data_IF_746368936970
#
_entry.id   IF_746368936970
#
_cell.length_a   1.000
_cell.length_b   1.000
_cell.length_c   1.000
_cell.angle_alpha   90.00
_cell.angle_beta   90.00
_cell.angle_gamma   90.00
#
_symmetry.space_group_name_H-M   'P 1'
#
loop_
_entity.id
_entity.type
_entity.pdbx_description
1 polymer ?
#
# COMPACT_ATOMS: atom_id res chain seq x y z
N UNK A 1 23.17 15.01 -5.27
CA UNK A 1 24.76 15.97 -5.17
C UNK A 1 24.35 16.56 -3.81
N UNK A 2 25.49 16.31 -2.67
CA UNK A 2 25.36 16.91 -1.27
C UNK A 2 25.74 18.43 -1.98
N UNK A 3 25.20 19.34 -0.58
CA UNK A 3 25.78 20.93 -0.47
C UNK A 3 27.40 20.57 0.09
N UNK A 4 27.70 21.81 -0.19
CA UNK A 4 28.71 22.14 0.40
C UNK A 4 28.74 21.99 1.39
N UNK A 5 29.87 22.13 2.53
CA UNK A 5 29.57 22.25 3.88
C UNK A 5 29.09 23.44 4.39
N UNK A 6 30.29 24.42 3.44
CA UNK A 6 29.84 26.12 4.40
C UNK A 6 28.00 26.45 3.40
N UNK A 7 27.34 25.68 2.59
CA UNK A 7 26.00 25.39 2.12
C UNK A 7 25.09 25.21 3.22
N UNK A 8 25.54 23.93 3.55
CA UNK A 8 24.99 23.18 4.76
C UNK A 8 24.88 23.61 6.26
N UNK A 9 26.33 24.85 6.30
CA UNK A 9 26.61 25.19 7.73
C UNK A 9 25.35 26.62 7.65
N UNK A 10 25.62 27.44 6.26
CA UNK A 10 24.72 28.38 6.40
C UNK A 10 23.09 28.16 6.61
N UNK A 11 22.28 27.08 6.03
CA UNK A 11 21.35 26.49 5.84
C UNK A 11 20.93 26.53 7.50
N UNK A 12 21.88 25.64 8.24
CA UNK A 12 21.29 25.26 9.41
C UNK A 12 21.67 26.38 10.42
N UNK A 13 22.48 27.13 10.12
CA UNK A 13 22.02 28.74 10.70
C UNK A 13 21.07 29.89 10.52
N UNK A 14 20.98 29.59 9.39
CA UNK A 14 19.34 30.55 8.86
C UNK A 14 18.29 29.28 9.48
N UNK A 15 18.14 28.46 9.45
CA UNK A 15 16.98 27.84 10.35
C UNK A 15 17.16 28.02 11.45
N UNK A 16 18.31 27.91 12.33
CA UNK A 16 18.12 27.65 13.95
C UNK A 16 17.75 29.19 13.89
N UNK A 17 18.26 30.25 13.51
CA UNK A 17 18.06 31.19 13.67
C UNK A 17 16.56 32.28 13.48
N UNK A 18 16.04 31.29 12.62
CA UNK A 18 14.75 31.58 11.90
C UNK A 18 13.44 30.90 13.53
N UNK A 19 14.00 29.62 13.93
CA UNK A 19 12.88 28.57 15.16
C UNK A 19 13.43 29.67 16.20
N UNK A 20 14.37 30.01 16.60
CA UNK A 20 14.69 31.10 17.32
C UNK A 20 14.16 32.34 17.92
N UNK A 21 13.83 32.76 16.19
CA UNK A 21 13.34 34.30 16.40
C UNK A 21 11.56 34.29 16.41
N UNK A 22 11.30 35.44 17.89
CA UNK A 22 9.77 35.64 17.65
C UNK A 22 8.45 36.09 16.70
N UNK A 23 8.95 35.13 15.56
CA UNK A 23 7.87 35.00 14.45
C UNK A 23 6.61 34.67 14.45
N UNK A 24 5.63 35.25 14.71
CA UNK A 24 4.49 34.88 14.69
C UNK A 24 4.18 34.51 13.12
N UNK A 25 3.83 33.04 13.36
CA UNK A 25 3.88 32.74 11.48
C UNK A 25 4.33 33.05 10.18
N UNK A 26 5.29 32.54 9.83
CA UNK A 26 5.56 33.19 8.38
C UNK A 26 4.74 32.98 7.69
N UNK A 27 4.33 34.17 6.82
CA UNK A 27 3.61 34.48 5.65
C UNK A 27 4.18 33.43 4.80
N UNK A 28 4.05 32.32 4.56
CA UNK A 28 4.34 31.43 3.40
C UNK A 28 3.46 32.11 2.44
N UNK A 29 4.28 32.78 1.35
CA UNK A 29 4.00 33.48 -0.04
C UNK A 29 3.73 32.47 -1.09
N UNK A 30 3.12 32.30 -2.23
CA UNK A 30 2.96 31.54 -3.07
C UNK A 30 4.60 32.30 -4.09
N UNK A 31 5.34 31.48 -4.20
CA UNK A 31 6.94 31.49 -5.00
C UNK A 31 5.92 31.58 -6.68
N UNK A 32 4.88 31.47 -7.32
CA UNK A 32 4.87 31.20 -8.46
C UNK A 32 5.15 30.36 -9.30
N UNK A 33 4.62 29.44 -10.19
CA UNK A 33 4.63 28.38 -10.98
C UNK A 33 6.24 28.25 -11.60
N UNK A 34 6.91 28.98 -11.69
CA UNK A 34 8.12 28.85 -12.15
C UNK A 34 8.80 28.78 -11.30
N UNK A 35 8.93 29.50 -10.32
CA UNK A 35 9.94 29.25 -9.24
C UNK A 35 9.90 28.03 -8.47
N UNK A 36 8.49 27.74 -7.93
CA UNK A 36 8.19 26.61 -7.28
C UNK A 36 8.78 25.11 -8.31
N UNK A 37 8.79 25.63 -9.56
CA UNK A 37 9.06 24.14 -10.80
C UNK A 37 10.74 24.07 -10.36
N UNK A 38 11.49 25.29 -10.09
CA UNK A 38 12.45 25.72 -9.72
C UNK A 38 13.07 24.98 -8.40
N UNK A 39 12.41 24.98 -7.49
CA UNK A 39 12.24 24.39 -6.49
C UNK A 39 12.23 23.14 -6.04
N UNK A 40 11.54 22.77 -7.36
CA UNK A 40 10.94 21.24 -6.86
C UNK A 40 12.22 20.44 -7.33
N UNK A 41 12.28 20.95 -8.53
CA UNK A 41 13.96 20.35 -9.26
C UNK A 41 15.05 19.99 -8.46
N UNK A 42 15.31 21.07 -8.03
CA UNK A 42 16.27 21.68 -6.80
C UNK A 42 16.48 20.26 -5.36
N UNK A 43 15.30 20.23 -4.92
CA UNK A 43 14.60 19.35 -3.40
C UNK A 43 15.14 18.27 -4.42
N UNK A 44 14.54 17.48 -5.21
CA UNK A 44 15.17 16.50 -5.99
C UNK A 44 16.49 16.60 -6.10
N UNK A 45 17.29 17.45 -6.77
CA UNK A 45 18.65 17.11 -7.10
C UNK A 45 18.39 16.45 -8.95
N UNK A 46 17.13 16.87 -9.30
CA UNK A 46 16.97 16.25 -10.63
C UNK A 46 15.99 17.28 -11.34
N UNK A 47 16.08 17.18 -12.38
CA UNK A 47 14.98 18.02 -13.34
C UNK A 47 13.63 17.20 -13.65
N UNK A 48 12.49 18.18 -12.78
CA UNK A 48 11.03 17.38 -12.54
C UNK A 48 10.84 18.47 -13.56
N UNK A 49 9.74 17.44 -14.64
CA UNK A 49 8.69 18.15 -15.76
C UNK A 49 7.65 19.31 -15.03
N UNK A 50 7.70 20.39 -16.30
CA UNK A 50 6.89 21.21 -15.87
C UNK A 50 5.15 20.89 -15.63
N UNK A 51 4.70 19.31 -16.22
CA UNK A 51 3.40 19.10 -16.32
C UNK A 51 3.02 18.72 -14.49
N UNK A 52 4.62 18.60 -13.67
CA UNK A 52 3.86 17.59 -12.16
C UNK A 52 3.53 19.39 -11.35
N UNK A 53 4.00 20.90 -11.92
CA UNK A 53 4.05 22.12 -11.10
C UNK A 53 2.36 22.44 -11.00
N UNK A 54 1.55 21.89 -11.67
CA UNK A 54 -0.02 22.30 -11.04
C UNK A 54 -0.04 21.62 -9.83
N UNK A 55 -0.33 20.09 -10.21
CA UNK A 55 -0.59 19.32 -9.31
C UNK A 55 -0.05 19.14 -7.93
N UNK A 56 1.36 19.34 -7.63
CA UNK A 56 1.99 19.56 -6.77
C UNK A 56 1.58 20.97 -6.25
N UNK A 57 1.61 22.23 -6.98
CA UNK A 57 1.17 23.10 -6.08
C UNK A 57 -0.02 23.34 -5.28
N UNK A 58 -1.06 22.77 -5.76
CA UNK A 58 -2.24 21.99 -5.66
C UNK A 58 -2.36 21.39 -3.99
N UNK A 59 -0.95 20.28 -3.87
CA UNK A 59 -0.77 20.13 -2.25
C UNK A 59 -0.20 20.91 -1.45
N UNK A 60 0.43 22.00 -1.71
CA UNK A 60 0.65 23.00 -1.32
C UNK A 60 -0.39 23.93 -1.16
N UNK A 61 -1.47 24.23 -1.46
CA UNK A 61 -2.33 25.24 -1.30
C UNK A 61 -2.10 26.57 -1.98
N UNK A 62 -1.60 26.63 -2.97
CA UNK A 62 -1.20 27.58 -4.04
C UNK A 62 -1.97 27.64 -5.05
N UNK A 63 -2.80 26.76 -4.97
CA UNK A 63 -3.82 26.58 -6.55
C UNK A 63 -5.14 26.96 -6.08
N UNK A 64 -5.69 28.58 -6.46
CA UNK A 64 -6.76 28.80 -6.78
C UNK A 64 -8.02 28.03 -6.24
N UNK A 65 -7.91 27.14 -7.65
CA UNK A 65 -8.83 25.52 -7.23
C UNK A 65 -8.62 24.78 -6.39
N UNK A 66 -7.79 24.64 -5.72
CA UNK A 66 -7.55 23.78 -4.48
C UNK A 66 -8.58 24.03 -3.44
N UNK A 67 -9.57 24.96 -3.81
CA UNK A 67 -10.60 25.24 -3.04
C UNK A 67 -11.75 24.38 -3.07
N UNK A 68 -12.52 23.30 -2.63
CA UNK A 68 -13.70 22.76 -2.97
C UNK A 68 -15.06 23.60 -3.03
N UNK A 69 -15.73 23.28 -4.60
CA UNK A 69 -16.75 23.92 -5.47
C UNK A 69 -17.98 22.73 -4.88
N UNK A 70 -18.69 23.76 -4.39
CA UNK A 70 -20.26 23.31 -4.20
C UNK A 70 -20.93 23.43 -5.10
N UNK A 71 -21.52 22.47 -5.59
CA UNK A 71 -22.06 22.01 -6.88
C UNK A 71 -23.37 23.27 -6.64
N UNK A 72 -23.70 24.03 -6.83
CA UNK A 72 -25.26 24.57 -6.96
C UNK A 72 -26.05 23.80 -7.98
N UNK A 73 -26.56 22.30 -7.70
CA UNK A 73 -27.43 21.95 -8.70
C UNK A 73 -28.75 22.66 -9.11
N UNK A 74 -29.17 22.67 -9.81
CA UNK A 74 -30.70 23.36 -10.24
C UNK A 74 -31.82 22.59 -10.72
N UNK A 75 -31.00 21.14 -10.44
CA UNK A 75 -32.01 20.02 -10.67
C UNK A 75 -33.24 19.86 -9.38
N UNK A 76 -34.23 19.34 -9.26
CA UNK A 76 -35.12 19.00 -8.27
C UNK A 76 -35.61 18.13 -8.41
N UNK A 77 -35.29 16.66 -7.83
CA UNK A 77 -34.60 16.31 -6.94
C UNK A 77 -33.32 16.34 -7.33
N UNK A 78 -32.43 16.71 -6.16
CA UNK A 78 -31.10 16.49 -6.05
C UNK A 78 -30.87 14.72 -6.61
N UNK A 79 -30.02 14.43 -7.39
CA UNK A 79 -29.42 12.44 -7.57
C UNK A 79 -28.63 12.57 -6.52
N UNK A 80 -29.57 11.06 -6.32
CA UNK A 80 -29.36 9.93 -5.20
C UNK A 80 -27.89 9.22 -5.56
N UNK A 81 -27.14 9.47 -4.85
CA UNK A 81 -25.50 8.68 -4.76
C UNK A 81 -25.20 7.74 -4.58
N UNK A 82 -25.67 6.16 -4.62
CA UNK A 82 -24.78 5.19 -4.02
C UNK A 82 -23.03 4.95 -3.86
N UNK A 83 -22.39 4.50 -3.16
CA UNK A 83 -20.94 4.29 -3.18
C UNK A 83 -20.97 3.24 -2.43
N UNK A 84 -20.13 1.92 -3.53
CA UNK A 84 -20.32 0.65 -2.25
C UNK A 84 -18.72 0.50 -2.36
N UNK A 85 -18.70 0.43 -1.17
CA UNK A 85 -17.09 -0.04 0.05
C UNK A 85 -16.94 1.42 0.53
N UNK A 86 -16.75 1.44 1.83
CA UNK A 86 -16.03 1.83 3.01
C UNK A 86 -14.25 2.06 2.93
N UNK A 87 -13.67 1.48 1.91
CA UNK A 87 -12.37 1.74 2.23
C UNK A 87 -12.22 3.40 1.56
N UNK A 88 -10.66 3.11 1.96
CA UNK A 88 -9.55 4.49 1.48
C UNK A 88 -10.11 5.09 0.26
N UNK A 89 -10.98 4.59 -0.99
CA UNK A 89 -11.77 5.41 -2.07
C UNK A 89 -13.00 5.78 -1.59
N UNK A 90 -13.92 4.80 -1.45
CA UNK A 90 -15.37 5.25 -0.74
C UNK A 90 -14.74 6.46 0.38
N UNK A 91 -14.57 6.35 1.14
CA UNK A 91 -14.44 7.44 2.42
C UNK A 91 -13.95 8.68 1.51
N UNK A 92 -12.36 8.46 0.68
CA UNK A 92 -12.37 10.02 0.19
C UNK A 92 -13.89 10.23 -1.34
N UNK A 93 -14.03 9.31 -1.99
CA UNK A 93 -15.49 10.00 -2.26
C UNK A 93 -16.49 10.55 -1.29
N UNK A 94 -16.64 10.06 -0.34
CA UNK A 94 -17.73 10.41 0.48
C UNK A 94 -17.41 11.38 1.11
N UNK A 95 -16.20 12.32 1.56
CA UNK A 95 -15.78 13.22 1.77
C UNK A 95 -16.02 14.55 0.90
N UNK A 96 -15.61 14.66 -0.14
CA UNK A 96 -15.67 14.89 -1.80
C UNK A 96 -16.80 15.41 -2.01
N UNK A 97 -18.11 14.54 -1.92
CA UNK A 97 -19.35 14.58 -2.54
C UNK A 97 -19.77 15.55 -1.31
N UNK A 98 -19.44 15.22 -0.12
CA UNK A 98 -20.08 16.13 1.30
C UNK A 98 -19.86 17.82 1.15
N UNK A 99 -18.28 17.67 1.12
CA UNK A 99 -18.20 19.55 0.28
C UNK A 99 -18.69 19.75 -0.90
N UNK A 100 -19.12 18.90 -2.06
CA UNK A 100 -19.88 19.58 -3.47
C UNK A 100 -21.06 19.33 -2.90
N UNK A 101 -21.73 19.36 -2.17
CA UNK A 101 -23.26 19.34 -1.40
C UNK A 101 -23.58 18.56 -2.06
N UNK A 102 -23.66 16.99 -2.35
CA UNK A 102 -23.94 15.85 -3.23
C UNK A 102 -24.44 15.18 -1.94
N UNK A 103 -26.05 14.83 -2.99
CA UNK A 103 -26.65 13.63 -1.77
C UNK A 103 -26.25 12.44 -2.13
N UNK A 104 -25.70 11.86 -1.28
CA UNK A 104 -24.97 10.50 -0.91
C UNK A 104 -25.28 9.42 0.19
N UNK A 105 -25.07 8.19 -0.24
CA UNK A 105 -25.42 7.57 0.65
C UNK A 105 -23.70 6.21 0.35
N UNK A 106 -23.29 6.08 1.07
CA UNK A 106 -22.23 4.38 1.18
C UNK A 106 -22.87 3.09 1.86
N UNK A 107 -22.45 2.11 0.95
CA UNK A 107 -23.15 0.70 1.76
C UNK A 107 -21.75 -0.27 1.97
N UNK A 108 -21.11 -0.70 2.81
CA UNK A 108 -20.22 -1.33 3.30
C UNK A 108 -20.70 -2.78 3.67
N UNK A 109 -19.98 -3.70 3.31
CA UNK A 109 -20.38 -5.11 3.64
C UNK A 109 -19.98 -6.03 5.06
N UNK A 110 -18.86 -5.26 5.23
CA UNK A 110 -18.29 -5.48 6.68
C UNK A 110 -18.79 -4.52 8.13
N UNK A 111 -18.95 -4.93 9.05
CA UNK A 111 -18.67 -4.53 10.73
C UNK A 111 -18.81 -2.77 10.61
N UNK A 112 -17.45 -2.26 10.00
CA UNK A 112 -16.83 -1.51 10.15
C UNK A 112 -16.52 -0.47 9.05
N UNK A 113 -15.53 0.71 8.77
CA UNK A 113 -14.66 0.90 7.81
C UNK A 113 -13.51 0.70 7.31
N UNK A 114 -12.65 1.05 6.53
CA UNK A 114 -11.29 0.73 6.77
C UNK A 114 -10.95 -0.23 5.58
N UNK A 115 -11.87 -0.79 4.98
CA UNK A 115 -11.70 -1.60 3.43
C UNK A 115 -10.51 -2.65 3.89
N UNK A 116 -8.96 -2.48 2.87
CA UNK A 116 -8.15 -3.53 2.96
C UNK A 116 -7.57 -3.54 4.53
N UNK A 117 -7.54 -2.27 5.05
CA UNK A 117 -6.91 -2.56 6.84
C UNK A 117 -7.96 -2.84 7.56
N UNK A 118 -9.17 -3.17 7.34
CA UNK A 118 -10.05 -3.73 8.28
C UNK A 118 -9.95 -5.14 7.77
N UNK A 119 -10.06 -5.72 6.34
CA UNK A 119 -9.89 -7.23 6.28
C UNK A 119 -9.16 -8.22 6.82
N UNK A 120 -7.75 -6.82 6.37
CA UNK A 120 -6.36 -7.71 6.35
C UNK A 120 -6.06 -8.20 8.10
N UNK A 121 -5.52 -9.31 8.37
CA UNK A 121 -5.47 -8.99 9.80
C UNK A 121 -3.91 -10.07 10.04
N UNK A 122 -3.52 -10.96 9.15
CA UNK A 122 -2.43 -11.80 9.50
C UNK A 122 -1.16 -10.68 10.06
N UNK A 123 -0.75 -11.91 10.60
CA UNK A 123 0.48 -11.39 11.00
C UNK A 123 1.93 -10.43 10.30
N UNK A 124 2.21 -9.65 10.68
CA UNK A 124 3.24 -8.13 10.13
C UNK A 124 2.41 -7.76 8.88
N UNK A 125 1.09 -7.70 8.89
CA UNK A 125 0.29 -6.61 7.76
C UNK A 125 0.20 -5.17 7.98
N UNK A 126 1.07 -4.79 6.93
CA UNK A 126 1.43 -3.49 6.86
C UNK A 126 1.33 -2.91 5.22
N UNK A 127 1.72 -1.83 5.50
CA UNK A 127 2.03 -0.69 4.39
C UNK A 127 3.67 -1.18 3.75
N UNK A 128 3.87 -0.91 2.60
CA UNK A 128 4.79 -1.19 1.48
C UNK A 128 5.28 0.60 0.69
N UNK A 129 3.86 1.32 1.46
CA UNK A 129 4.72 2.81 0.83
C UNK A 129 4.88 3.46 2.05
N UNK A 130 5.70 4.76 2.06
CA UNK A 130 5.67 5.70 3.81
C UNK A 130 4.69 6.00 3.62
N UNK A 131 4.05 5.89 4.79
CA UNK A 131 2.45 6.30 5.29
C UNK A 131 2.40 8.11 4.96
N UNK A 132 3.70 8.87 5.21
CA UNK A 132 3.08 10.23 4.85
C UNK A 132 2.78 10.73 3.17
N UNK A 133 3.16 9.62 2.47
CA UNK A 133 2.64 9.90 1.28
C UNK A 133 1.41 8.36 1.16
N UNK A 134 1.02 7.70 1.53
CA UNK A 134 -0.17 6.73 2.01
C UNK A 134 -0.96 7.41 3.12
N UNK A 135 -1.66 8.74 2.49
CA UNK A 135 -3.01 9.32 3.18
C UNK A 135 -3.45 10.11 2.49
N UNK A 136 -4.27 10.88 2.63
CA UNK A 136 -4.77 12.05 1.94
C UNK A 136 -4.25 12.74 1.86
N UNK A 137 -3.83 13.66 0.82
CA UNK A 137 -2.93 14.87 0.42
C UNK A 137 -3.64 16.12 1.24
N UNK A 138 -4.89 16.05 1.25
CA UNK A 138 -6.23 16.72 2.14
C UNK A 138 -6.07 16.73 3.61
N UNK A 139 -5.59 15.85 3.67
CA UNK A 139 -6.31 15.15 5.24
C UNK A 139 -5.03 14.18 5.66
N UNK A 140 -3.15 14.74 5.95
CA UNK A 140 -2.57 14.32 5.86
C UNK A 140 -2.07 13.96 7.64
N UNK A 141 -1.57 12.99 7.83
CA UNK A 141 -1.53 12.62 9.79
C UNK A 141 -0.10 12.64 10.13
N UNK A 142 0.66 13.98 10.47
CA UNK A 142 1.68 14.49 11.35
C UNK A 142 2.32 13.35 12.24
N UNK A 143 1.05 12.43 12.55
CA UNK A 143 1.13 11.76 14.00
C UNK A 143 1.73 10.35 13.97
N UNK A 144 1.88 9.82 12.62
CA UNK A 144 2.67 8.37 12.31
C UNK A 144 3.70 7.99 13.62
N UNK A 145 3.55 6.67 13.67
CA UNK A 145 4.62 6.06 14.80
C UNK A 145 5.96 6.04 13.70
N UNK A 146 5.56 5.30 12.94
CA UNK A 146 6.48 4.39 11.97
C UNK A 146 6.71 5.20 10.85
N UNK A 147 7.64 4.99 10.17
CA UNK A 147 7.50 5.79 8.29
C UNK A 147 6.61 4.53 7.88
N UNK A 148 6.64 3.53 7.81
CA UNK A 148 5.97 2.25 7.47
C UNK A 148 4.87 1.55 8.64
N UNK A 149 3.98 1.61 8.75
CA UNK A 149 2.91 1.08 9.71
C UNK A 149 2.28 -0.06 9.31
N UNK A 150 2.22 -1.15 10.54
CA UNK A 150 0.67 -2.16 10.70
C UNK A 150 -0.30 -1.79 10.15
N UNK A 151 -0.97 -2.36 9.47
CA UNK A 151 -2.41 -2.85 9.65
C UNK A 151 -3.39 -2.05 10.64
N UNK A 152 -3.14 -1.98 11.75
CA UNK A 152 -4.19 -1.13 12.56
C UNK A 152 -3.52 0.17 12.91
N UNK A 153 -2.38 0.92 12.79
CA UNK A 153 -2.07 2.18 12.20
C UNK A 153 -2.92 2.78 11.46
N UNK A 154 -2.95 1.76 10.06
CA UNK A 154 -3.60 2.42 8.94
C UNK A 154 -4.86 2.46 9.49
N UNK A 155 -5.73 1.53 9.72
CA UNK A 155 -6.95 0.99 10.29
C UNK A 155 -7.71 2.54 10.82
N UNK A 156 -6.92 2.99 11.95
CA UNK A 156 -7.09 3.85 12.78
C UNK A 156 -7.40 5.60 11.93
N UNK A 157 -6.08 5.41 11.12
CA UNK A 157 -6.09 6.88 10.53
C UNK A 157 -7.47 7.15 9.96
N UNK A 158 -7.61 5.72 8.99
CA UNK A 158 -9.37 5.91 7.83
C UNK A 158 -10.21 6.17 9.26
N UNK A 159 -10.51 5.39 9.61
CA UNK A 159 -11.68 5.45 11.31
C UNK A 159 -11.48 6.51 12.05
N UNK A 160 -10.46 7.44 12.28
CA UNK A 160 -10.68 8.94 12.51
C UNK A 160 -10.80 9.72 11.67
N UNK A 161 -10.03 9.21 9.95
CA UNK A 161 -10.89 10.31 8.95
C UNK A 161 -12.17 10.54 8.76
N UNK A 162 -12.94 9.07 8.86
CA UNK A 162 -14.47 9.05 8.91
C UNK A 162 -15.14 9.68 9.79
N UNK A 163 -14.97 9.85 11.50
CA UNK A 163 -14.97 10.36 12.42
C UNK A 163 -15.22 11.65 12.39
N UNK A 164 -14.24 12.28 12.30
CA UNK A 164 -13.74 14.05 11.97
C UNK A 164 -13.97 14.44 10.93
N UNK A 165 -14.54 13.72 10.10
CA UNK A 165 -15.63 14.56 8.82
C UNK A 165 -17.34 14.10 9.57
N UNK A 166 -17.54 13.67 9.78
CA UNK A 166 -18.92 13.38 10.04
C UNK A 166 -19.65 11.88 8.71
N UNK A 167 -18.55 11.85 8.27
CA UNK A 167 -19.00 10.44 7.79
C UNK A 167 -20.19 9.37 7.39
N UNK A 168 -19.73 8.80 8.88
CA UNK A 168 -20.68 7.80 9.37
C UNK A 168 -21.91 7.42 9.63
N UNK A 169 -22.65 8.96 9.67
CA UNK A 169 -23.67 9.17 9.66
C UNK A 169 -24.51 8.80 8.64
N UNK A 170 -24.07 8.45 7.23
CA UNK A 170 -24.41 8.28 5.35
C UNK A 170 -23.61 7.07 5.33
N UNK A 171 -22.64 6.07 6.38
CA UNK A 171 -22.63 4.73 5.89
C UNK A 171 -23.43 3.90 6.75
N UNK A 172 -23.86 2.68 6.00
CA UNK A 172 -24.52 1.99 6.22
C UNK A 172 -23.28 0.35 6.04
N UNK A 173 -23.01 0.01 7.09
CA UNK A 173 -22.17 -1.07 7.65
C UNK A 173 -23.20 -2.50 7.33
N UNK A 174 -22.30 -3.55 7.59
CA UNK A 174 -23.05 -4.52 7.35
C UNK A 174 -23.77 -5.32 6.24
N UNK A 175 -23.91 -4.05 5.12
CA UNK A 175 -24.65 -4.41 3.80
C UNK A 175 -23.88 -4.38 2.67
N UNK A 176 -24.05 -5.58 1.84
CA UNK A 176 -23.65 -6.03 0.63
C UNK A 176 -24.45 -5.52 -0.16
N UNK A 177 -24.24 -4.82 -1.49
CA UNK A 177 -24.64 -4.57 -2.61
C UNK A 177 -24.60 -6.04 -3.71
N UNK A 178 -25.42 -6.88 -3.46
CA UNK A 178 -25.14 -8.18 -4.53
C UNK A 178 -25.23 -7.79 -5.31
N UNK A 179 -26.05 -7.51 -6.30
CA UNK A 179 -26.20 -6.86 -7.84
C UNK A 179 -26.95 -5.57 -7.84
N UNK A 180 -26.65 -4.71 -8.86
CA UNK A 180 -26.78 -3.57 -9.03
C UNK A 180 -27.09 -3.79 -11.08
N UNK A 181 -28.24 -3.33 -11.38
CA UNK A 181 -29.07 -3.29 -13.04
C UNK A 181 -29.22 -1.96 -13.31
N UNK A 182 -28.94 -1.33 -14.56
CA UNK A 182 -29.13 -0.27 -15.11
C UNK A 182 -30.65 -0.24 -16.07
N UNK A 183 -31.87 0.30 -15.48
CA UNK A 183 -33.24 0.56 -15.74
C UNK A 183 -33.25 1.75 -16.91
N UNK A 184 -33.44 1.36 -18.11
CA UNK A 184 -33.18 2.32 -19.22
C UNK A 184 -34.39 3.02 -19.50
N UNK A 185 -35.38 2.44 -18.86
CA UNK A 185 -37.25 3.11 -18.78
C UNK A 185 -36.88 4.19 -17.75
N UNK A 186 -36.26 3.73 -16.98
CA UNK A 186 -36.91 4.87 -15.64
C UNK A 186 -35.42 5.90 -15.08
N UNK A 187 -34.30 5.22 -16.06
CA UNK A 187 -32.49 5.84 -15.93
C UNK A 187 -32.39 5.96 -14.82
N UNK A 188 -32.25 4.88 -13.69
CA UNK A 188 -31.84 4.53 -12.45
C UNK A 188 -30.99 3.69 -12.24
N UNK A 189 -30.12 2.91 -11.46
CA UNK A 189 -29.76 1.75 -11.20
C UNK A 189 -31.05 1.23 -9.84
N UNK A 190 -31.09 0.08 -10.70
CA UNK A 190 -31.71 -0.93 -9.30
C UNK A 190 -30.57 -1.76 -8.86
N UNK A 191 -30.36 -1.26 -7.24
CA UNK A 191 -29.77 -2.27 -6.45
C UNK A 191 -30.38 -3.14 -5.28
N UNK A 192 -29.91 -4.39 -5.36
CA UNK A 192 -30.48 -5.03 -4.43
C UNK A 192 -29.09 -5.06 -3.58
N UNK A 193 -29.61 -4.91 -1.56
CA UNK A 193 -28.93 -5.04 -0.47
C UNK A 193 -28.64 -5.57 0.46
N UNK A 194 -27.84 -6.43 0.65
CA UNK A 194 -28.12 -7.58 1.76
C UNK A 194 -27.46 -7.97 2.66
N UNK A 195 -28.48 -7.85 4.32
CA UNK A 195 -27.66 -7.74 5.34
C UNK A 195 -28.47 -8.61 5.91
N UNK A 196 -28.20 -9.00 7.39
CA UNK A 196 -28.67 -9.99 8.20
C UNK A 196 -30.31 -10.12 8.45
N UNK A 197 -30.54 -8.55 7.93
CA UNK A 197 -32.07 -8.80 8.06
C UNK A 197 -32.86 -9.74 6.74
N UNK A 198 -32.31 -9.57 5.78
CA UNK A 198 -32.26 -10.34 4.00
C UNK A 198 -32.07 -9.40 3.46
N UNK A 199 -32.71 -9.93 2.17
CA UNK A 199 -32.73 -9.11 0.81
C UNK A 199 -33.39 -8.03 0.41
N UNK A 200 -33.24 -6.33 0.39
CA UNK A 200 -33.99 -5.45 -0.16
C UNK A 200 -33.55 -4.78 -1.29
N UNK A 201 -34.67 -4.09 -1.75
CA UNK A 201 -33.99 -3.04 -3.06
C UNK A 201 -34.11 -1.66 -3.13
N UNK A 202 -33.28 -1.17 -3.78
CA UNK A 202 -33.59 0.10 -3.29
C UNK A 202 -32.79 0.91 -5.50
N UNK A 203 -33.38 1.95 -5.49
CA UNK A 203 -32.85 3.01 -6.70
C UNK A 203 -32.10 4.03 -6.32
N UNK A 204 -31.20 4.60 -7.33
CA UNK A 204 -30.12 5.21 -7.33
C UNK A 204 -29.53 5.92 -8.48
N UNK A 205 -29.60 7.28 -9.05
CA UNK A 205 -29.73 8.11 -10.04
C UNK A 205 -27.88 7.98 -10.30
N UNK A 206 -26.94 7.57 -9.49
CA UNK A 206 -25.75 6.97 -9.63
C UNK A 206 -25.36 6.13 -8.62
N UNK A 207 -24.23 5.30 -9.82
CA UNK A 207 -23.81 4.03 -9.07
C UNK A 207 -22.47 4.33 -9.03
N UNK A 208 -21.49 4.46 -7.78
CA UNK A 208 -20.27 4.53 -7.94
C UNK A 208 -19.60 3.32 -7.16
N UNK A 209 -18.21 2.52 -8.01
CA UNK A 209 -18.13 1.43 -7.48
C UNK A 209 -16.70 1.99 -7.02
N UNK A 210 -16.57 1.39 -5.51
CA UNK A 210 -15.28 2.05 -4.68
C UNK A 210 -14.66 0.70 -3.91
N UNK A 211 -15.21 -0.77 -4.63
CA UNK A 211 -15.40 -1.82 -4.06
C UNK A 211 -13.63 -2.62 -4.05
N UNK A 212 -12.83 -2.16 -4.42
CA UNK A 212 -11.49 -2.70 -4.39
C UNK A 212 -11.06 -3.32 -5.46
N UNK A 213 -9.65 -3.52 -5.42
CA UNK A 213 -9.54 -4.71 -6.45
C UNK A 213 -8.97 -6.39 -5.92
N UNK A 214 -8.53 -5.91 -4.56
CA UNK A 214 -8.64 -7.15 -3.53
C UNK A 214 -9.01 -8.14 -3.06
N UNK A 215 -10.64 -7.11 -2.83
CA UNK A 215 -11.51 -7.22 -1.54
C UNK A 215 -12.21 -9.23 -1.77
N UNK A 216 -11.90 -9.91 -2.81
CA UNK A 216 -12.84 -11.17 -2.57
C UNK A 216 -11.00 -12.03 -2.77
N UNK A 217 -11.10 -12.83 -2.25
CA UNK A 217 -10.27 -13.55 -1.85
C UNK A 217 -9.89 -14.74 -2.70
N UNK A 218 -9.18 -15.39 -3.43
CA UNK A 218 -9.20 -16.63 -4.33
C UNK A 218 -8.65 -17.85 -3.82
N UNK A 219 -8.77 -18.74 -2.97
CA UNK A 219 -8.44 -20.13 -2.48
C UNK A 219 -8.01 -21.01 -3.64
N UNK A 220 -7.11 -21.05 -4.33
CA UNK A 220 -6.96 -22.00 -5.19
C UNK A 220 -7.55 -23.79 -4.49
N UNK A 221 -8.02 -24.39 -5.95
CA UNK A 221 -8.03 -25.97 -5.08
C UNK A 221 -7.20 -26.92 -5.33
N UNK A 222 -6.60 -27.66 -4.73
CA UNK A 222 -5.17 -28.38 -4.87
C UNK A 222 -6.12 -29.86 -4.74
N UNK A 223 -5.53 -30.83 -5.47
CA UNK A 223 -5.89 -32.09 -5.18
C UNK A 223 -5.77 -33.22 -3.89
N UNK A 224 -6.30 -33.65 -3.27
CA UNK A 224 -6.25 -34.11 -2.13
C UNK A 224 -7.14 -33.52 -0.85
N UNK A 225 -6.75 -32.04 -0.97
CA UNK A 225 -6.93 -30.89 -0.29
C UNK A 225 -7.99 -31.21 0.94
N UNK A 226 -9.02 -32.26 0.12
CA UNK A 226 -10.40 -32.73 1.89
C UNK A 226 -9.71 -33.74 2.24
N UNK A 227 -8.53 -34.26 2.33
CA UNK A 227 -7.90 -35.06 3.04
C UNK A 227 -6.49 -35.05 3.46
N UNK A 228 -6.33 -33.55 3.48
CA UNK A 228 -5.35 -32.90 4.76
C UNK A 228 -6.27 -32.51 6.23
N UNK A 229 -5.44 -32.96 6.94
CA UNK A 229 -6.35 -32.88 8.72
C UNK A 229 -5.80 -31.56 9.50
N UNK A 230 -5.35 -31.13 8.52
CA UNK A 230 -4.29 -30.14 9.06
C UNK A 230 -5.45 -28.26 8.70
N UNK A 231 -5.24 -27.51 9.45
CA UNK A 231 -5.60 -26.08 9.14
C UNK A 231 -5.14 -25.40 7.87
N UNK A 232 -6.48 -25.58 6.71
CA UNK A 232 -6.04 -24.42 5.62
C UNK A 232 -6.79 -22.81 6.02
N UNK A 233 -5.60 -22.02 5.67
CA UNK A 233 -6.01 -20.73 5.98
C UNK A 233 -5.49 -19.71 4.98
N UNK A 234 -6.02 -18.94 4.58
CA UNK A 234 -6.02 -17.62 3.51
C UNK A 234 -5.67 -16.29 3.97
N UNK A 235 -4.40 -15.59 3.62
CA UNK A 235 -4.15 -14.50 4.62
C UNK A 235 -5.03 -13.56 5.04
N UNK A 236 -6.10 -13.04 3.76
CA UNK A 236 -6.91 -12.33 4.02
C UNK A 236 -8.34 -12.33 4.48
N UNK A 237 -8.42 -13.87 5.60
CA UNK A 237 -9.43 -14.27 6.05
C UNK A 237 -8.70 -14.79 7.19
N UNK A 238 -7.56 -14.45 7.81
CA UNK A 238 -7.00 -14.70 8.71
C UNK A 238 -7.37 -14.98 10.44
N UNK A 239 -7.45 -16.36 11.20
CA UNK A 239 -8.18 -16.36 12.13
C UNK A 239 -7.78 -15.52 13.27
N UNK A 240 -8.58 -14.91 14.43
CA UNK A 240 -7.80 -14.02 15.38
C UNK A 240 -7.27 -14.91 16.38
N UNK A 241 -7.88 -15.98 16.39
CA UNK A 241 -7.43 -16.81 17.79
C UNK A 241 -6.29 -17.82 17.01
N UNK A 242 -5.70 -18.37 16.13
CA UNK A 242 -5.10 -19.41 15.26
C UNK A 242 -3.60 -18.83 15.91
N UNK A 243 -3.22 -20.00 16.53
CA UNK A 243 -1.79 -20.20 17.86
C UNK A 243 -1.04 -21.13 16.02
N UNK A 244 0.34 -20.37 15.92
CA UNK A 244 0.97 -21.31 15.40
C UNK A 244 2.29 -21.76 16.39
N UNK A 245 1.95 -20.98 17.55
CA UNK A 245 3.36 -22.04 18.32
C UNK A 245 3.96 -23.14 18.50
N UNK A 246 5.07 -23.87 17.83
CA UNK A 246 5.65 -24.70 17.91
C UNK A 246 4.92 -25.71 16.77
N UNK A 247 4.41 -25.22 15.44
CA UNK A 247 3.23 -25.58 14.28
C UNK A 247 4.62 -25.88 13.37
N UNK A 248 4.00 -26.79 12.18
CA UNK A 248 4.97 -27.36 11.32
C UNK A 248 3.77 -26.71 10.10
N UNK A 249 4.66 -25.01 9.69
CA UNK A 249 3.60 -24.36 8.49
C UNK A 249 3.97 -24.44 7.33
N UNK A 250 3.35 -24.94 6.42
CA UNK A 250 3.29 -24.78 4.86
C UNK A 250 2.86 -23.14 4.59
N UNK A 251 3.64 -22.69 3.40
CA UNK A 251 2.93 -21.13 2.93
C UNK A 251 3.17 -21.43 1.63
N UNK A 252 2.12 -21.17 0.78
CA UNK A 252 2.29 -21.41 -0.44
C UNK A 252 2.31 -20.10 -0.94
N UNK A 253 2.74 -19.76 -1.72
CA UNK A 253 3.21 -18.35 -2.45
C UNK A 253 4.34 -17.54 -1.84
N UNK A 254 4.51 -16.38 -2.49
CA UNK A 254 5.97 -15.83 -2.19
C UNK A 254 5.40 -14.39 -2.79
N UNK A 255 4.30 -13.94 -2.63
CA UNK A 255 3.82 -12.39 -2.50
C UNK A 255 4.05 -11.18 -1.53
N UNK A 256 3.42 -10.51 -1.74
CA UNK A 256 3.55 -9.37 -0.54
C UNK A 256 3.25 -9.43 0.45
N UNK A 257 1.85 -10.56 0.77
CA UNK A 257 1.40 -11.06 2.03
C UNK A 257 2.55 -12.30 2.78
N UNK A 258 3.25 -12.67 1.77
CA UNK A 258 4.07 -13.78 2.64
C UNK A 258 5.48 -13.21 2.81
N UNK A 259 5.43 -12.11 2.16
CA UNK A 259 6.70 -11.43 2.30
C UNK A 259 6.68 -10.84 3.70
N UNK A 260 5.90 -10.78 4.41
CA UNK A 260 4.87 -9.67 5.82
C UNK A 260 5.15 -10.75 6.74
N UNK A 261 3.80 -12.06 6.29
CA UNK A 261 3.79 -12.98 7.22
C UNK A 261 4.81 -13.57 7.96
N UNK A 262 5.87 -14.48 6.70
CA UNK A 262 7.01 -15.26 6.99
C UNK A 262 7.82 -14.78 8.34
N UNK A 263 8.20 -13.34 7.77
CA UNK A 263 9.66 -13.08 8.67
C UNK A 263 8.73 -12.99 10.30
N UNK A 264 7.74 -12.38 10.37
CA UNK A 264 7.32 -12.43 11.83
C UNK A 264 6.84 -13.76 11.94
N UNK A 265 6.39 -14.80 11.79
CA UNK A 265 5.70 -15.97 12.26
C UNK A 265 7.30 -17.12 12.28
N UNK A 266 8.11 -16.93 11.70
CA UNK A 266 9.47 -17.82 11.69
C UNK A 266 9.79 -18.02 12.87
N UNK A 267 10.18 -17.50 13.45
CA UNK A 267 10.65 -18.20 15.03
C UNK A 267 9.98 -18.41 15.71
N UNK A 268 8.30 -18.54 15.71
CA UNK A 268 7.78 -19.25 16.66
C UNK A 268 7.39 -20.57 16.30
N UNK A 269 7.69 -21.07 15.36
CA UNK A 269 7.31 -22.34 14.91
C UNK A 269 8.69 -23.32 14.48
N UNK A 270 7.93 -24.86 14.31
CA UNK A 270 8.81 -25.92 14.78
C UNK A 270 9.07 -26.06 13.33
N UNK A 271 8.63 -25.85 12.19
CA UNK A 271 9.05 -25.52 10.79
C UNK A 271 8.17 -24.81 10.11
N UNK A 272 9.30 -24.17 8.73
CA UNK A 272 8.40 -23.73 7.50
C UNK A 272 8.73 -24.18 6.65
N UNK A 273 7.55 -24.56 5.33
CA UNK A 273 8.18 -24.98 4.37
C UNK A 273 7.29 -23.60 3.50
N UNK A 274 7.80 -23.46 2.79
CA UNK A 274 7.41 -21.95 1.93
C UNK A 274 7.66 -22.53 0.09
N UNK A 275 6.42 -22.87 -0.43
CA UNK A 275 6.27 -23.13 -2.01
C UNK A 275 6.32 -21.90 -2.64
N UNK A 276 7.15 -21.94 -4.14
CA UNK A 276 7.61 -20.66 -4.63
C UNK A 276 7.48 -20.82 -5.42
N UNK A 277 6.59 -20.96 -6.62
CA UNK A 277 6.59 -20.73 -8.40
C UNK A 277 7.50 -19.68 -9.07
N UNK A 278 7.41 -18.49 -8.66
CA UNK A 278 8.40 -17.44 -9.41
C UNK A 278 8.89 -16.57 -8.32
N UNK A 279 9.96 -16.15 -7.78
CA UNK A 279 11.22 -15.23 -6.93
C UNK A 279 10.79 -14.10 -7.65
N UNK A 280 10.39 -13.33 -6.56
CA UNK A 280 10.17 -11.76 -6.34
C UNK A 280 11.40 -10.93 -5.96
N UNK A 281 11.17 -9.97 -6.71
CA UNK A 281 12.23 -8.42 -6.92
C UNK A 281 12.30 -8.19 -5.19
N UNK A 282 13.15 -8.19 -4.56
CA UNK A 282 13.01 -7.56 -3.54
C UNK A 282 13.71 -6.39 -2.67
N UNK A 283 13.96 -5.10 -2.68
CA UNK A 283 14.70 -4.56 -1.80
C UNK A 283 14.86 -4.26 -0.53
N UNK A 284 15.70 -3.73 -0.45
CA UNK A 284 16.64 -2.83 0.67
C UNK A 284 15.40 -1.90 1.47
N UNK A 285 14.80 -1.37 2.06
CA UNK A 285 14.46 0.10 2.72
C UNK A 285 14.75 0.16 4.18
N UNK A 286 15.88 1.09 4.38
CA UNK A 286 16.07 1.09 5.58
C UNK A 286 15.56 1.33 6.67
N UNK A 287 14.75 2.35 5.94
CA UNK A 287 13.60 3.28 6.92
C UNK A 287 12.50 1.99 7.52
N UNK A 288 12.13 0.88 6.97
CA UNK A 288 10.70 0.14 6.67
C UNK A 288 10.66 -0.20 8.13
N UNK A 289 11.45 -0.51 9.12
CA UNK A 289 11.24 -0.61 10.77
C UNK A 289 11.26 0.42 11.30
N UNK A 290 11.55 1.52 11.23
CA UNK A 290 12.12 2.90 11.73
C UNK A 290 11.29 3.70 12.60
N UNK A 291 10.98 3.53 13.85
CA UNK A 291 9.81 4.27 14.16
C UNK A 291 10.31 5.87 14.22
N UNK A 292 9.37 6.76 13.86
CA UNK A 292 9.43 8.39 13.67
C UNK A 292 9.54 8.87 15.02
N UNK A 293 10.69 9.11 14.97
CA UNK A 293 11.16 9.92 16.76
C UNK A 293 10.67 11.16 16.73
N UNK A 294 11.30 11.67 17.60
CA UNK A 294 10.51 12.85 18.21
C UNK A 294 10.83 14.35 17.70
N UNK A 295 11.87 13.97 16.79
CA UNK A 295 12.20 15.45 16.05
C UNK A 295 11.77 15.74 14.83
N UNK A 296 11.37 14.06 14.46
CA UNK A 296 11.21 14.55 12.87
C UNK A 296 9.04 14.32 13.52
N UNK A 297 9.17 13.63 14.49
CA UNK A 297 7.33 14.66 14.77
C UNK A 297 7.22 15.85 14.97
N UNK A 298 8.22 16.38 15.47
CA UNK A 298 8.07 18.09 15.79
C UNK A 298 8.09 18.42 14.38
N UNK A 299 9.00 18.40 13.43
CA UNK A 299 9.15 19.17 12.31
C UNK A 299 7.96 18.77 11.34
N UNK A 300 7.11 17.18 11.47
CA UNK A 300 5.95 17.30 10.53
C UNK A 300 4.88 18.38 11.54
N UNK A 301 4.51 18.14 12.12
CA UNK A 301 3.69 18.97 13.09
C UNK A 301 4.33 20.78 13.31
N UNK A 302 5.17 20.62 13.07
CA UNK A 302 5.46 22.64 13.51
C UNK A 302 6.09 22.88 12.57
N UNK A 303 6.98 22.57 11.64
CA UNK A 303 7.83 23.17 10.53
C UNK A 303 7.08 23.30 9.13
N UNK A 304 6.82 24.68 8.90
CA UNK A 304 5.79 24.91 7.89
C UNK A 304 6.10 24.35 6.61
N UNK A 305 5.49 23.32 5.43
CA UNK A 305 5.25 22.71 4.69
C UNK A 305 6.75 21.55 4.57
N UNK A 306 6.73 21.54 5.82
CA UNK A 306 7.80 20.50 6.02
C UNK A 306 6.95 18.89 5.70
N UNK A 307 5.84 18.83 5.61
CA UNK A 307 5.16 17.55 5.42
C UNK A 307 5.05 17.30 3.91
N UNK A 308 4.81 18.63 3.02
CA UNK A 308 4.38 18.96 1.79
C UNK A 308 5.71 18.12 1.14
N UNK A 309 6.56 19.17 1.46
CA UNK A 309 8.27 18.37 0.75
C UNK A 309 8.31 17.03 0.65
N UNK A 310 8.69 16.72 2.03
CA UNK A 310 8.52 15.43 2.25
C UNK A 310 7.66 14.43 1.56
N UNK A 311 6.34 14.49 1.74
CA UNK A 311 5.43 13.89 0.82
C UNK A 311 5.34 13.56 -0.76
N UNK A 312 6.11 15.24 -1.04
CA UNK A 312 6.08 15.17 -2.60
C UNK A 312 7.56 14.19 -2.89
N UNK A 313 8.58 14.48 -1.97
CA UNK A 313 10.11 13.53 -2.11
C UNK A 313 9.65 11.98 -2.34
N UNK A 314 7.89 11.28 -1.23
CA UNK A 314 8.08 9.83 -1.34
C UNK A 314 6.88 9.99 -2.46
N UNK A 315 6.24 10.91 -3.59
CA UNK A 315 5.89 10.55 -4.63
C UNK A 315 6.48 11.11 -5.23
N UNK A 316 7.74 11.77 -5.71
CA UNK A 316 8.78 11.25 -6.83
C UNK A 316 9.23 9.72 -6.84
N UNK A 317 9.78 8.90 -5.33
CA UNK A 317 10.76 7.83 -5.07
C UNK A 317 9.99 7.05 -5.46
N UNK A 318 8.60 6.75 -4.95
CA UNK A 318 7.73 5.69 -5.30
C UNK A 318 6.60 6.01 -6.32
N UNK A 319 6.50 6.95 -6.90
CA UNK A 319 6.05 7.15 -8.42
C UNK A 319 6.58 7.55 -9.27
N UNK A 320 6.21 9.05 -9.96
CA UNK A 320 6.32 8.84 -11.86
C UNK A 320 7.96 9.52 -11.75
N UNK A 321 9.16 9.28 -10.23
CA UNK A 321 10.13 9.32 -10.94
C UNK A 321 10.84 7.60 -11.25
N UNK A 322 9.72 6.83 -11.01
CA UNK A 322 10.26 5.33 -11.22
C UNK A 322 9.94 5.37 -12.92
N UNK A 323 9.71 6.48 -14.19
CA UNK A 323 9.56 5.88 -15.03
C UNK A 323 10.74 5.74 -15.84
N UNK A 324 11.24 6.57 -15.65
CA UNK A 324 12.90 6.44 -16.52
C UNK A 324 13.23 5.27 -15.99
N UNK A 325 13.03 4.19 -15.20
CA UNK A 325 13.44 2.71 -14.98
C UNK A 325 12.09 1.98 -15.82
N UNK A 326 11.03 2.33 -16.27
CA UNK A 326 10.29 1.55 -16.68
C UNK A 326 9.96 1.58 -18.50
N UNK A 327 11.11 2.75 -19.36
CA UNK A 327 10.83 3.32 -20.45
C UNK A 327 11.66 2.10 -21.20
N UNK A 328 11.07 1.49 -21.76
CA UNK A 328 11.83 0.22 -22.84
C UNK A 328 12.71 0.91 -23.85
N UNK A 329 14.13 0.74 -23.71
CA UNK A 329 14.92 1.05 -24.90
C UNK A 329 14.87 -0.21 -25.58
N UNK A 330 14.58 0.18 -27.39
CA UNK A 330 14.21 -1.29 -28.36
C UNK A 330 15.66 -1.28 -28.75
N UNK A 331 16.88 -0.40 -28.15
CA UNK A 331 18.17 -1.32 -28.76
C UNK A 331 19.00 -1.56 -27.69
N UNK A 332 18.49 -1.64 -26.47
CA UNK A 332 19.22 -2.12 -25.13
C UNK A 332 19.81 -3.70 -25.00
N UNK A 333 20.97 -3.89 -25.18
CA UNK A 333 21.59 -5.44 -25.52
C UNK A 333 21.27 -6.48 -24.52
N UNK A 334 20.50 -6.42 -23.45
CA UNK A 334 19.84 -6.91 -22.65
C UNK A 334 18.37 -7.51 -22.51
N UNK A 335 17.63 -7.17 -23.51
CA UNK A 335 16.03 -7.32 -23.47
C UNK A 335 15.37 -8.49 -22.11
N UNK A 336 16.20 -9.21 -22.34
CA UNK A 336 15.89 -11.02 -21.62
C UNK A 336 15.93 -10.21 -19.40
N UNK A 337 16.67 -9.26 -19.24
CA UNK A 337 17.32 -9.29 -17.72
C UNK A 337 16.59 -8.27 -17.44
N UNK A 338 16.70 -7.01 -18.41
CA UNK A 338 16.54 -5.66 -18.44
C UNK A 338 15.65 -4.58 -19.07
N UNK A 339 15.23 -3.37 -18.63
CA UNK A 339 14.21 -2.62 -20.27
C UNK A 339 15.39 -1.72 -20.67
N UNK A 340 16.72 -1.14 -20.37
CA UNK A 340 17.30 -0.02 -20.31
C UNK A 340 18.54 -0.30 -19.21
N UNK A 341 19.40 0.83 -19.39
CA UNK A 341 20.73 1.03 -18.89
C UNK A 341 20.25 1.22 -17.15
N UNK A 342 18.97 1.63 -16.87
CA UNK A 342 19.03 2.35 -15.59
C UNK A 342 18.25 1.24 -14.54
N UNK A 343 17.41 0.39 -15.68
CA UNK A 343 16.95 -1.01 -14.76
C UNK A 343 18.03 -1.61 -14.77
N UNK A 344 18.71 -1.59 -15.46
CA UNK A 344 20.05 -2.72 -15.13
C UNK A 344 20.41 -2.41 -14.09
N UNK A 345 21.11 -1.35 -13.98
CA UNK A 345 21.69 -0.51 -12.83
C UNK A 345 21.02 -0.66 -11.47
N UNK A 346 19.71 -0.71 -11.30
CA UNK A 346 18.88 -1.04 -9.88
C UNK A 346 18.84 -2.97 -10.24
N UNK A 347 18.89 -3.33 -11.08
CA UNK A 347 18.62 -4.90 -11.10
C UNK A 347 20.29 -5.39 -10.19
N UNK A 348 21.47 -4.84 -10.52
CA UNK A 348 22.35 -5.39 -10.27
C UNK A 348 22.38 -4.91 -9.07
N UNK A 349 22.17 -3.50 -8.18
CA UNK A 349 22.06 -3.07 -6.77
C UNK A 349 21.13 -4.29 -6.36
N UNK A 350 19.94 -4.60 -6.61
CA UNK A 350 19.34 -5.49 -6.20
C UNK A 350 19.48 -7.18 -5.82
N UNK A 351 20.35 -7.67 -6.55
CA UNK A 351 20.73 -8.78 -6.69
C UNK A 351 22.59 -8.73 -5.67
N UNK A 352 23.17 -7.68 -5.96
CA UNK A 352 23.83 -7.56 -5.14
C UNK A 352 23.72 -8.01 -3.73
N UNK A 353 22.48 -7.09 -3.73
CA UNK A 353 22.25 -7.16 -2.19
C UNK A 353 21.49 -8.67 -1.63
N UNK A 354 20.84 -9.53 -2.39
CA UNK A 354 20.30 -10.52 -1.96
C UNK A 354 21.26 -11.53 -1.87
N UNK A 355 22.77 -11.15 -3.15
CA UNK A 355 23.85 -11.81 -2.48
C UNK A 355 24.59 -11.93 -1.36
N UNK A 356 24.91 -10.75 -0.96
CA UNK A 356 24.86 -10.40 0.39
C UNK A 356 23.88 -10.99 1.52
N UNK A 357 22.96 -11.16 1.41
CA UNK A 357 21.90 -11.41 2.39
C UNK A 357 22.23 -13.05 2.44
N UNK A 358 21.99 -13.67 1.16
CA UNK A 358 22.05 -14.93 1.11
C UNK A 358 23.72 -15.69 1.31
N UNK A 359 24.79 -15.04 1.64
CA UNK A 359 26.32 -15.26 1.94
C UNK A 359 26.33 -16.78 2.53
N UNK A 360 25.32 -17.19 3.63
CA UNK A 360 25.21 -18.49 3.87
C UNK A 360 24.78 -19.44 3.91
N UNK A 361 23.87 -19.20 2.63
CA UNK A 361 23.08 -20.13 1.73
C UNK A 361 23.26 -20.27 0.27
N UNK A 362 24.57 -20.20 -0.49
CA UNK A 362 24.54 -20.26 -1.67
C UNK A 362 23.70 -20.89 -2.49
N UNK A 363 23.00 -22.22 -2.06
CA UNK A 363 21.82 -22.64 -2.63
C UNK A 363 20.27 -22.42 -2.65
N UNK A 364 20.98 -21.18 -2.61
CA UNK A 364 18.97 -20.52 -2.92
C UNK A 364 19.42 -19.05 -3.55
N UNK A 365 20.93 -18.83 -4.23
CA UNK A 365 20.85 -17.53 -4.77
C UNK A 365 19.88 -17.38 -6.48
N UNK A 366 20.17 -18.97 -6.98
CA UNK A 366 19.27 -19.36 -8.05
C UNK A 366 17.62 -19.22 -7.95
N UNK A 367 17.41 -19.36 -6.85
CA UNK A 367 15.81 -20.10 -6.21
C UNK A 367 15.60 -18.55 -5.89
N UNK A 368 16.16 -17.49 -5.53
CA UNK A 368 15.17 -16.18 -5.08
C UNK A 368 15.82 -14.71 -6.12
N UNK A 369 16.87 -15.04 -6.81
CA UNK A 369 16.95 -14.14 -7.71
C UNK A 369 16.14 -14.12 -8.80
N UNK A 370 15.15 -13.42 -9.53
CA UNK A 370 14.14 -13.21 -10.52
C UNK A 370 14.80 -13.31 -11.64
N UNK A 371 14.59 -14.05 -13.08
CA UNK A 371 15.01 -14.13 -14.78
C UNK A 371 14.15 -13.09 -15.31
N UNK A 372 12.97 -12.43 -14.50
CA UNK A 372 12.42 -11.44 -15.64
C UNK A 372 12.88 -10.03 -14.64
N UNK A 373 13.26 -8.86 -15.97
CA UNK A 373 12.66 -7.06 -15.43
C UNK A 373 13.10 -7.11 -13.91
N UNK A 374 13.57 -6.04 -13.40
CA UNK A 374 12.62 -5.40 -12.85
C UNK A 374 11.73 -4.70 -12.65
N UNK A 375 10.29 -4.23 -12.07
CA UNK A 375 9.16 -3.88 -12.56
C UNK A 375 8.47 -4.65 -13.16
N UNK A 376 9.22 -5.74 -13.92
CA UNK A 376 8.05 -6.74 -14.65
C UNK A 376 6.87 -7.85 -13.65
N UNK A 377 7.49 -7.41 -12.18
CA UNK A 377 6.30 -7.44 -10.95
C UNK A 377 6.41 -6.07 -10.18
N UNK A 378 5.69 -6.13 -8.98
CA UNK A 378 6.02 -5.47 -8.28
C UNK A 378 6.92 -4.66 -7.74
N UNK A 379 8.04 -4.55 -7.14
CA UNK A 379 9.19 -4.74 -6.58
C UNK A 379 8.70 -4.86 -5.52
N UNK A 380 8.97 -5.69 -4.20
CA UNK A 380 8.82 -5.65 -2.57
C UNK A 380 9.73 -5.09 -1.69
N UNK A 381 9.02 -5.13 -0.58
CA UNK A 381 10.29 -4.78 0.60
C UNK A 381 10.77 -6.16 0.75
N UNK A 382 12.27 -5.99 1.32
CA UNK A 382 13.04 -7.12 2.60
C UNK A 382 12.48 -6.49 3.57
N UNK A 383 11.71 -7.21 4.31
CA UNK A 383 11.61 -6.68 6.43
C UNK A 383 12.02 -8.21 6.64
N UNK A 384 12.97 -8.77 6.00
CA UNK A 384 13.53 -9.82 6.89
C UNK A 384 13.85 -11.53 6.02
N UNK A 385 12.86 -10.90 4.68
CA UNK A 385 12.71 -12.04 4.47
C UNK A 385 13.93 -13.18 4.24
N UNK A 386 15.15 -12.42 3.45
CA UNK A 386 15.95 -13.18 3.10
C UNK A 386 16.92 -13.82 4.50
N UNK A 387 17.14 -12.91 5.75
CA UNK A 387 17.28 -13.60 6.91
C UNK A 387 16.74 -14.98 7.40
N UNK A 388 15.33 -14.46 7.43
CA UNK A 388 14.30 -16.17 7.54
C UNK A 388 14.74 -17.27 6.56
N UNK A 389 15.35 -17.00 5.25
CA UNK A 389 14.98 -17.87 4.59
C UNK A 389 16.46 -18.80 4.91
N UNK A 390 17.21 -18.18 5.85
CA UNK A 390 18.71 -18.44 6.55
C UNK A 390 18.80 -19.61 7.94
N UNK A 391 17.05 -19.52 7.78
CA UNK A 391 17.36 -20.02 9.18
C UNK A 391 17.13 -21.31 9.34
N UNK A 392 17.48 -22.16 9.93
CA UNK A 392 17.23 -24.35 10.24
C UNK A 392 16.32 -24.78 9.64
N UNK A 393 15.17 -24.11 9.97
CA UNK A 393 14.15 -24.81 10.12
C UNK A 393 13.37 -24.17 9.45
N UNK A 394 13.61 -23.08 8.61
CA UNK A 394 12.95 -22.93 7.22
C UNK A 394 13.90 -23.65 5.42
N UNK A 395 12.37 -24.32 5.09
CA UNK A 395 12.64 -24.93 3.86
C UNK A 395 12.13 -23.84 2.45
N UNK A 396 12.92 -23.53 1.74
CA UNK A 396 12.25 -22.76 0.32
C UNK A 396 12.38 -24.02 -0.71
N UNK A 397 10.79 -24.36 -1.54
CA UNK A 397 9.96 -25.59 -2.29
C UNK A 397 10.45 -24.99 -3.49
N UNK A 398 10.80 -25.30 -4.50
CA UNK A 398 10.61 -24.59 -6.11
C UNK A 398 9.66 -25.38 -6.77
N UNK A 399 10.10 -26.85 -6.44
CA UNK A 399 8.92 -27.84 -7.26
C UNK A 399 7.47 -27.83 -6.98
N UNK A 400 6.57 -27.89 -8.18
CA UNK A 400 5.57 -27.77 -8.54
C UNK A 400 4.65 -28.71 -7.09
N UNK A 401 3.46 -28.08 -7.02
CA UNK A 401 3.19 -28.90 -5.37
C UNK A 401 2.04 -29.95 -6.89
N UNK A 402 1.84 -31.09 -6.41
CA UNK A 402 1.42 -31.94 -6.91
C UNK A 402 -0.50 -32.36 -6.16
N UNK A 403 -0.25 -32.27 -5.30
CA UNK A 403 -1.55 -32.50 -4.30
C UNK A 403 -0.72 -32.68 -3.06
N UNK A 404 -2.19 -32.07 -2.32
CA UNK A 404 -2.44 -32.40 -0.45
C UNK A 404 -2.28 -33.84 -0.19
N UNK A 405 -1.89 -34.08 0.93
CA UNK A 405 -1.93 -35.63 1.61
C UNK A 405 -2.61 -35.09 3.25
N UNK A 406 -2.69 -36.51 4.03
CA UNK A 406 -3.04 -36.49 5.08
C UNK A 406 -2.66 -35.36 5.81
N UNK A 407 -1.07 -35.66 6.41
CA UNK A 407 -0.25 -34.86 6.54
C UNK A 407 0.48 -33.54 6.22
N UNK A 408 0.33 -33.07 5.20
CA UNK A 408 0.97 -32.26 4.41
C UNK A 408 1.02 -31.90 2.87
N UNK A 409 2.12 -31.53 2.36
CA UNK A 409 1.85 -31.00 1.03
C UNK A 409 2.82 -32.17 0.35
N UNK A 410 2.54 -32.55 -0.91
CA UNK A 410 2.97 -33.67 -1.42
C UNK A 410 3.43 -32.73 -3.01
N UNK A 411 5.12 -32.61 -3.48
CA UNK A 411 5.55 -32.08 -4.71
C UNK A 411 5.55 -33.49 -5.84
N UNK A 412 5.89 -32.96 -7.09
CA UNK A 412 5.64 -33.53 -8.27
C UNK A 412 6.42 -34.82 -8.36
N UNK A 413 7.78 -34.59 -7.56
CA UNK A 413 8.87 -35.81 -7.12
C UNK A 413 8.65 -36.17 -6.32
N UNK A 414 7.02 -36.26 -5.51
CA UNK A 414 6.76 -37.76 -4.59
C UNK A 414 7.17 -37.26 -3.56
N UNK A 415 8.03 -35.83 -3.09
CA UNK A 415 8.23 -35.87 -1.88
C UNK A 415 7.45 -34.82 -1.08
N UNK A 416 7.30 -35.04 0.68
CA UNK A 416 5.90 -35.15 1.35
C UNK A 416 6.58 -34.40 2.45
N UNK A 417 5.88 -33.02 2.23
CA UNK A 417 6.23 -31.86 2.99
C UNK A 417 5.20 -31.54 4.32
N UNK A 418 5.49 -32.21 5.60
CA UNK A 418 4.66 -32.61 6.35
C UNK A 418 4.26 -30.50 7.09
N UNK A 419 3.03 -30.51 7.05
CA UNK A 419 2.05 -29.33 7.94
C UNK A 419 1.15 -29.71 8.81
N UNK A 420 0.99 -28.32 9.62
CA UNK A 420 -0.41 -28.65 10.87
C UNK A 420 -1.26 -27.29 10.29
N UNK A 421 -0.54 -26.88 9.24
CA UNK A 421 -1.42 -25.40 9.00
C UNK A 421 -0.86 -25.27 7.53
#
# INVERSE_FOLDING_TARGET
AGFSQETADFIKSATRDWLLSDISEPAITDPGPDTFGKMMSFFLGEEVPPEYVPMIRKDFGYSPEAAPRKITSTTNPRPRIAIIGAGASGLCLAHQFDIAGLDWHLYEKNDDVGGTWHENRYPGCGVDTPNHFYCYSFSPNPDWTHFFSGSSELLNYLERFADDNNLRDRVTCGTRVQSATWDDVNNVWEIELVDESGSRHDTVDILVSATGHFNQPVTPTFDGQDSFTGQIVHTAKWPTDLDLSGKKVAVIGTGASSMQLIPTIANDLAALTIFQRTPQWARNVPEYHLAVDEHAAWLFRHLPMYGQWYRFAQLWRYGDGLLRFLKVDPEWEHPDRSLNRINERHRNEIVSYITEKLQGRPDLLDKCIPSYPPFGKRILIDNGWFDTLCQQHVTLVTDPIDQFCETGVQTNEGKVFEADV
#
